data_IF_106177714728
#
_entry.id   IF_106177714728
#
_cell.length_a   1.000
_cell.length_b   1.000
_cell.length_c   1.000
_cell.angle_alpha   90.00
_cell.angle_beta   90.00
_cell.angle_gamma   90.00
#
_symmetry.space_group_name_H-M   'P 1'
#
loop_
_entity.id
_entity.type
_entity.pdbx_description
1 polymer ?
#
# COMPACT_ATOMS: atom_id res chain seq x y z
N UNK A 1 -42.77 -51.18 25.96
CA UNK A 1 -43.33 -50.05 24.89
C UNK A 1 -42.29 -48.88 25.16
N UNK A 2 -42.10 -48.45 24.25
CA UNK A 2 -42.11 -46.53 23.86
C UNK A 2 -40.24 -46.39 23.78
N UNK A 3 -39.99 -46.79 22.31
CA UNK A 3 -38.69 -45.59 21.48
C UNK A 3 -38.96 -44.58 21.49
N UNK A 4 -37.19 -44.16 21.26
CA UNK A 4 -37.10 -42.89 20.64
C UNK A 4 -37.61 -41.04 20.91
N UNK A 5 -36.65 -40.58 21.65
CA UNK A 5 -36.42 -39.01 20.64
C UNK A 5 -35.21 -38.14 21.55
N UNK A 6 -34.60 -37.61 20.66
CA UNK A 6 -33.49 -36.67 20.92
C UNK A 6 -33.26 -35.98 21.80
N UNK A 7 -32.07 -34.81 22.14
CA UNK A 7 -32.13 -33.76 22.94
C UNK A 7 -30.99 -33.24 22.64
N UNK A 8 -30.55 -32.68 21.34
CA UNK A 8 -29.16 -31.66 21.20
C UNK A 8 -29.17 -30.48 22.83
N UNK A 9 -28.06 -30.54 22.97
CA UNK A 9 -27.59 -29.73 24.43
C UNK A 9 -26.77 -28.25 23.59
N UNK A 10 -27.02 -26.85 23.75
CA UNK A 10 -26.11 -25.96 23.32
C UNK A 10 -25.78 -25.06 24.48
N UNK A 11 -24.46 -24.95 24.12
CA UNK A 11 -23.51 -24.48 24.83
C UNK A 11 -23.15 -22.98 24.36
N UNK A 12 -23.24 -21.82 24.23
CA UNK A 12 -23.00 -20.32 23.75
C UNK A 12 -21.62 -19.93 24.14
N UNK A 13 -20.40 -19.59 23.07
CA UNK A 13 -19.04 -19.52 23.16
C UNK A 13 -19.19 -17.51 23.54
N UNK A 14 -18.75 -17.52 24.57
CA UNK A 14 -18.20 -15.48 24.60
C UNK A 14 -17.31 -14.74 24.20
N UNK A 15 -18.35 -13.57 23.70
CA UNK A 15 -18.28 -12.52 23.23
C UNK A 15 -16.45 -11.66 24.24
N UNK A 16 -15.63 -11.92 23.24
CA UNK A 16 -14.17 -10.70 24.09
C UNK A 16 -14.31 -9.57 22.80
N UNK A 17 -14.67 -8.34 23.70
CA UNK A 17 -15.04 -7.10 23.05
C UNK A 17 -13.18 -6.62 23.47
N UNK A 18 -12.41 -6.39 22.28
CA UNK A 18 -11.25 -5.91 22.39
C UNK A 18 -11.39 -4.77 21.43
N UNK A 19 -11.12 -3.29 22.15
CA UNK A 19 -10.61 -2.01 21.45
C UNK A 19 -9.68 -1.58 20.93
N UNK A 20 -9.87 -1.40 19.63
CA UNK A 20 -8.68 -0.74 18.57
C UNK A 20 -8.40 0.73 19.18
N UNK A 21 -7.65 1.33 18.69
CA UNK A 21 -7.27 2.73 19.10
C UNK A 21 -8.01 3.93 18.61
N UNK A 22 -8.89 3.51 16.99
CA UNK A 22 -9.39 4.39 16.22
C UNK A 22 -10.84 4.62 16.67
N UNK A 23 -11.17 4.44 18.13
CA UNK A 23 -12.51 4.62 18.10
C UNK A 23 -13.66 4.26 17.60
N UNK A 24 -14.13 3.25 17.00
CA UNK A 24 -15.13 2.58 16.02
C UNK A 24 -15.51 1.71 16.55
N UNK A 25 -16.61 1.09 16.98
CA UNK A 25 -17.07 -0.17 17.83
C UNK A 25 -17.38 -0.99 16.40
N UNK A 26 -16.30 -1.80 16.19
CA UNK A 26 -16.79 -3.02 14.94
C UNK A 26 -17.76 -3.97 15.33
N UNK A 27 -19.22 -3.52 14.88
CA UNK A 27 -20.55 -4.83 14.57
C UNK A 27 -19.86 -5.31 13.36
N UNK A 28 -19.42 -6.61 14.02
CA UNK A 28 -19.18 -7.87 13.27
C UNK A 28 -20.84 -8.37 12.65
N UNK A 29 -21.45 -7.24 12.09
CA UNK A 29 -22.92 -7.92 11.77
C UNK A 29 -23.16 -8.13 10.24
N UNK A 30 -22.10 -7.79 8.95
CA UNK A 30 -22.83 -7.60 7.70
C UNK A 30 -22.26 -8.56 6.97
N UNK A 31 -21.19 -9.06 7.03
CA UNK A 31 -20.20 -9.90 6.07
C UNK A 31 -20.35 -11.64 6.41
N UNK A 32 -22.02 -11.76 5.93
CA UNK A 32 -22.19 -12.97 5.66
C UNK A 32 -23.18 -13.09 4.74
N UNK A 33 -22.59 -13.06 3.30
CA UNK A 33 -23.55 -12.96 2.21
C UNK A 33 -22.81 -14.04 1.05
N UNK A 34 -23.17 -15.07 1.25
CA UNK A 34 -23.27 -16.83 0.73
C UNK A 34 -22.01 -16.77 -0.51
N UNK A 35 -22.38 -18.32 -0.69
CA UNK A 35 -21.20 -19.09 -1.57
C UNK A 35 -21.91 -19.07 -2.71
N UNK A 36 -21.23 -18.41 -3.69
CA UNK A 36 -21.49 -19.09 -5.15
C UNK A 36 -20.39 -17.89 -6.12
N UNK A 37 -19.45 -17.93 -6.68
CA UNK A 37 -19.04 -18.19 -7.83
C UNK A 37 -19.43 -16.51 -8.80
N UNK A 38 -19.56 -15.16 -7.71
CA UNK A 38 -19.21 -13.92 -8.96
C UNK A 38 -18.03 -13.01 -7.91
N UNK A 39 -17.16 -13.22 -7.51
CA UNK A 39 -16.39 -12.54 -6.97
C UNK A 39 -15.24 -12.38 -8.81
N UNK A 40 -15.07 -11.05 -8.88
CA UNK A 40 -14.38 -10.15 -9.92
C UNK A 40 -12.90 -11.27 -10.07
N UNK A 41 -13.07 -12.34 -10.99
CA UNK A 41 -12.14 -13.03 -11.32
C UNK A 41 -9.96 -12.32 -11.45
N UNK A 42 -8.75 -12.57 -11.44
CA UNK A 42 -8.18 -12.30 -11.20
C UNK A 42 -7.29 -12.22 -12.85
N UNK A 43 -8.50 -12.96 -13.66
CA UNK A 43 -8.29 -13.30 -15.04
C UNK A 43 -8.39 -11.78 -15.78
N UNK A 44 -9.61 -11.35 -15.16
CA UNK A 44 -10.44 -10.40 -15.85
C UNK A 44 -9.70 -8.56 -15.18
N UNK A 45 -9.07 -8.91 -13.52
CA UNK A 45 -8.45 -8.14 -12.77
C UNK A 45 -7.14 -7.49 -14.09
N UNK A 46 -6.26 -8.79 -14.10
CA UNK A 46 -5.28 -8.57 -14.84
C UNK A 46 -5.21 -8.52 -16.56
N UNK A 47 -6.29 -8.71 -16.96
CA UNK A 47 -6.90 -8.04 -18.24
C UNK A 47 -6.99 -6.27 -18.36
N UNK A 48 -7.73 -5.97 -17.54
CA UNK A 48 -8.06 -4.65 -17.12
C UNK A 48 -7.54 -3.81 -15.79
N UNK A 49 -6.30 -4.24 -15.52
CA UNK A 49 -5.26 -3.86 -14.93
C UNK A 49 -5.29 -2.23 -14.69
N UNK A 50 -5.25 -1.37 -15.65
CA UNK A 50 -5.17 -0.19 -15.62
C UNK A 50 -6.71 0.95 -15.34
N UNK A 51 -7.98 -0.21 -15.47
CA UNK A 51 -9.12 0.35 -14.43
C UNK A 51 -9.39 0.12 -12.86
N UNK A 52 -8.40 -0.99 -12.65
CA UNK A 52 -8.47 -1.63 -11.57
C UNK A 52 -7.63 -0.90 -10.75
N UNK A 53 -6.70 -0.25 -11.01
CA UNK A 53 -5.46 0.50 -10.06
C UNK A 53 -6.03 2.43 -10.10
N UNK A 54 -6.76 2.71 -10.93
CA UNK A 54 -7.47 4.04 -10.82
C UNK A 54 -8.53 3.86 -10.04
N UNK A 55 -9.83 3.02 -10.31
CA UNK A 55 -11.17 2.76 -9.32
C UNK A 55 -11.05 1.81 -8.35
N UNK A 56 -9.87 1.25 -7.89
CA UNK A 56 -9.85 0.56 -6.47
C UNK A 56 -8.58 1.60 -5.80
N UNK A 57 -8.99 1.18 -4.26
CA UNK A 57 -7.71 1.57 -3.34
C UNK A 57 -6.90 0.55 -2.85
N UNK A 58 -5.93 0.71 -2.60
CA UNK A 58 -5.82 -0.12 -1.59
C UNK A 58 -5.68 0.05 0.16
N UNK A 59 -5.48 -0.53 1.00
CA UNK A 59 -5.38 -0.68 2.07
C UNK A 59 -4.04 -1.59 2.21
N UNK A 60 -3.26 -0.88 2.43
CA UNK A 60 -1.94 -1.50 2.90
C UNK A 60 -1.92 -3.09 4.20
N UNK A 61 -2.81 -2.52 5.12
CA UNK A 61 -2.66 -3.05 6.82
C UNK A 61 -3.70 -4.32 6.64
N UNK A 62 -4.83 -4.23 6.01
CA UNK A 62 -5.78 -5.16 5.52
C UNK A 62 -5.77 -6.05 4.24
N UNK A 63 -4.66 -5.37 3.84
CA UNK A 63 -4.72 -6.06 2.12
C UNK A 63 -6.03 -6.55 1.54
N UNK A 64 -6.96 -5.50 1.60
CA UNK A 64 -7.59 -5.00 0.57
C UNK A 64 -7.74 -4.67 -0.20
N UNK A 65 -8.52 -4.09 -1.68
CA UNK A 65 -8.88 -3.73 -2.52
C UNK A 65 -10.30 -3.02 -2.14
N UNK A 66 -10.74 -1.91 -2.16
CA UNK A 66 -12.12 -1.24 -1.61
C UNK A 66 -12.37 0.06 -2.74
N UNK A 67 -13.64 -0.91 -3.92
CA UNK A 67 -14.02 0.34 -5.20
C UNK A 67 -14.26 1.91 -4.42
N UNK A 68 -13.36 3.06 -5.37
CA UNK A 68 -13.52 4.13 -4.97
C UNK A 68 -14.69 4.66 -5.08
N UNK A 69 -15.76 4.11 -5.93
CA UNK A 69 -17.25 4.92 -6.20
C UNK A 69 -18.09 3.84 -6.51
N UNK A 70 -19.31 3.27 -6.28
CA UNK A 70 -19.98 2.32 -6.86
C UNK A 70 -21.46 2.99 -7.46
N UNK A 71 -22.18 2.42 -8.80
CA UNK A 71 -23.58 2.81 -8.66
C UNK A 71 -24.33 2.41 -7.58
N UNK A 72 -24.28 0.79 -7.14
CA UNK A 72 -24.75 -0.10 -5.90
C UNK A 72 -24.92 0.87 -4.54
N UNK A 73 -25.47 0.11 -3.83
CA UNK A 73 -25.44 0.62 -2.06
C UNK A 73 -24.40 0.19 -1.70
N UNK A 74 -23.47 -0.89 -2.43
CA UNK A 74 -22.61 -1.26 -1.57
C UNK A 74 -21.22 -1.18 -2.59
N UNK A 75 -20.11 -1.06 -1.95
CA UNK A 75 -17.90 -0.72 -2.53
C UNK A 75 -17.94 -2.56 -2.34
N UNK A 76 -17.56 -2.61 -3.48
CA UNK A 76 -17.38 -3.75 -4.02
C UNK A 76 -15.76 -3.64 -3.34
N UNK A 77 -15.38 -4.82 -2.97
CA UNK A 77 -13.96 -5.15 -2.20
C UNK A 77 -13.50 -6.62 -2.68
N UNK A 78 -12.27 -6.24 -2.87
CA UNK A 78 -11.04 -7.90 -3.33
C UNK A 78 -10.72 -8.56 -1.97
N UNK A 79 -9.96 -9.12 -1.25
CA UNK A 79 -9.73 -9.71 -0.23
C UNK A 79 -8.81 -10.80 -0.92
N UNK A 80 -8.01 -11.38 -0.46
CA UNK A 80 -7.04 -12.57 -0.40
C UNK A 80 -7.45 -14.43 -0.54
N UNK A 81 -8.75 -13.92 -0.31
CA UNK A 81 -9.78 -15.61 -0.37
C UNK A 81 -10.01 -15.34 -1.96
N UNK A 82 -10.73 -14.24 -2.40
CA UNK A 82 -10.95 -13.88 -3.96
C UNK A 82 -10.11 -14.14 -5.16
N UNK A 83 -8.53 -13.97 -4.40
CA UNK A 83 -7.43 -14.19 -5.46
C UNK A 83 -7.09 -15.76 -5.11
N UNK A 84 -6.90 -16.13 -4.26
CA UNK A 84 -6.91 -17.58 -3.43
C UNK A 84 -8.09 -19.02 -4.43
N UNK A 85 -9.01 -17.99 -4.67
CA UNK A 85 -10.00 -18.89 -5.54
C UNK A 85 -9.34 -18.95 -6.85
N UNK A 86 -9.58 -18.05 -7.56
CA UNK A 86 -9.34 -17.72 -8.79
C UNK A 86 -8.00 -18.43 -9.13
N UNK A 87 -6.50 -18.08 -8.20
CA UNK A 87 -5.66 -19.33 -8.40
C UNK A 87 -6.10 -20.67 -8.24
N UNK A 88 -6.96 -21.27 -7.35
CA UNK A 88 -7.41 -22.83 -7.05
C UNK A 88 -8.27 -22.77 -8.56
N UNK A 89 -8.72 -22.15 -9.44
CA UNK A 89 -9.38 -22.56 -10.45
C UNK A 89 -8.50 -22.56 -11.51
N UNK A 90 -7.60 -21.51 -12.07
CA UNK A 90 -7.01 -21.17 -13.12
C UNK A 90 -5.50 -21.70 -12.84
N UNK A 91 -4.93 -22.44 -11.61
CA UNK A 91 -3.60 -22.81 -11.25
C UNK A 91 -2.66 -21.74 -11.02
N UNK A 92 -1.49 -21.93 -10.37
CA UNK A 92 -0.31 -21.12 -10.15
C UNK A 92 0.23 -20.35 -10.79
N UNK A 93 0.15 -20.88 -12.42
CA UNK A 93 0.31 -20.37 -13.30
C UNK A 93 0.55 -18.77 -13.71
N UNK A 94 -0.77 -18.51 -13.03
CA UNK A 94 -1.53 -17.26 -13.35
C UNK A 94 -1.35 -16.14 -12.50
N UNK A 95 -0.31 -16.47 -11.31
CA UNK A 95 0.65 -15.61 -11.07
C UNK A 95 1.54 -15.00 -11.51
N UNK A 96 2.26 -15.95 -12.28
CA UNK A 96 3.62 -15.30 -13.15
C UNK A 96 2.73 -14.10 -14.44
N UNK A 97 1.95 -14.98 -14.34
CA UNK A 97 1.36 -14.45 -15.67
C UNK A 97 0.54 -13.04 -15.58
N UNK A 98 0.07 -12.76 -14.54
CA UNK A 98 -0.34 -11.42 -13.97
C UNK A 98 0.45 -10.67 -13.40
N UNK A 99 1.85 -11.01 -12.63
CA UNK A 99 3.13 -9.75 -12.84
C UNK A 99 3.47 -9.76 -13.78
N UNK A 100 3.52 -10.55 -15.10
CA UNK A 100 4.38 -9.56 -16.17
C UNK A 100 3.29 -9.06 -16.87
N UNK A 101 1.53 -9.13 -17.06
CA UNK A 101 0.84 -8.15 -16.54
C UNK A 101 0.71 -6.59 -16.17
N UNK A 102 1.42 -6.55 -14.84
CA UNK A 102 1.50 -5.47 -14.06
C UNK A 102 2.94 -4.78 -14.19
N UNK A 103 4.38 -5.66 -14.47
CA UNK A 103 5.36 -5.00 -15.46
C UNK A 103 5.41 -4.30 -16.40
N UNK A 104 4.38 -4.65 -17.55
CA UNK A 104 4.18 -4.12 -19.01
C UNK A 104 3.57 -2.93 -18.67
N UNK A 105 2.48 -2.77 -17.31
CA UNK A 105 1.32 -1.67 -17.20
C UNK A 105 2.43 -0.54 -16.59
N UNK A 106 3.40 -1.37 -15.55
CA UNK A 106 4.42 -0.49 -14.79
C UNK A 106 5.08 0.13 -16.00
N UNK A 107 5.73 -0.47 -16.67
CA UNK A 107 6.64 0.20 -18.24
C UNK A 107 6.17 1.43 -18.90
N UNK A 108 5.07 1.49 -18.85
CA UNK A 108 4.25 2.30 -19.32
C UNK A 108 4.14 3.32 -18.69
N UNK A 109 3.33 3.45 -17.06
CA UNK A 109 3.22 4.40 -16.48
C UNK A 109 5.06 4.81 -15.62
N UNK A 110 5.78 4.11 -16.09
CA UNK A 110 7.14 4.91 -16.33
C UNK A 110 7.73 5.72 -16.87
N UNK A 111 6.88 5.48 -18.46
CA UNK A 111 7.08 6.98 -19.42
C UNK A 111 7.19 7.46 -18.75
N UNK A 112 5.29 7.79 -18.58
CA UNK A 112 4.51 9.15 -18.14
C UNK A 112 5.25 9.52 -16.87
N UNK A 113 5.81 9.10 -15.90
CA UNK A 113 6.79 9.58 -14.53
C UNK A 113 8.25 10.39 -15.03
N UNK A 114 8.69 9.80 -15.83
CA UNK A 114 10.03 9.81 -16.47
C UNK A 114 10.04 11.75 -16.83
N UNK A 115 8.77 11.29 -18.10
CA UNK A 115 8.60 12.59 -18.50
C UNK A 115 8.31 13.85 -17.90
N UNK A 116 7.49 13.24 -16.53
CA UNK A 116 6.67 14.28 -15.73
C UNK A 116 8.18 15.38 -15.19
N UNK A 117 8.74 14.53 -14.78
CA UNK A 117 10.07 15.26 -14.26
C UNK A 117 11.14 15.57 -14.87
N UNK A 118 11.20 15.35 -16.42
CA UNK A 118 11.78 16.04 -17.54
C UNK A 118 10.85 17.12 -17.54
N UNK A 119 9.87 17.46 -17.81
CA UNK A 119 9.40 18.89 -18.06
C UNK A 119 9.88 20.31 -17.28
N UNK A 120 10.47 21.19 -17.73
CA UNK A 120 11.25 22.46 -17.55
C UNK A 120 11.06 22.93 -16.84
N UNK A 121 9.44 23.32 -16.72
CA UNK A 121 8.86 23.92 -15.78
C UNK A 121 8.63 23.34 -13.92
N UNK A 122 8.71 21.38 -14.03
CA UNK A 122 9.21 20.96 -12.62
C UNK A 122 10.23 20.42 -12.14
N UNK A 123 11.42 20.34 -13.42
CA UNK A 123 12.75 20.30 -13.25
C UNK A 123 13.39 21.31 -12.66
N UNK A 124 12.98 22.44 -13.14
CA UNK A 124 14.30 23.92 -12.69
C UNK A 124 13.49 24.61 -11.43
N UNK A 125 12.34 24.18 -10.85
CA UNK A 125 12.24 24.18 -9.34
C UNK A 125 12.85 23.16 -8.52
N UNK A 126 12.59 22.00 -9.07
CA UNK A 126 13.33 20.62 -7.77
C UNK A 126 15.13 21.32 -7.67
N UNK A 127 15.26 21.55 -8.88
CA UNK A 127 17.00 22.45 -8.88
C UNK A 127 17.02 23.22 -7.67
N UNK A 128 16.03 24.41 -8.12
CA UNK A 128 16.21 25.53 -7.30
C UNK A 128 15.90 24.74 -5.96
N UNK A 129 15.15 24.28 -5.82
CA UNK A 129 14.73 23.88 -4.07
C UNK A 129 15.82 22.78 -3.22
N UNK A 130 16.72 21.85 -3.96
CA UNK A 130 17.80 21.43 -4.07
C UNK A 130 18.75 21.71 -4.12
N UNK A 131 19.10 23.35 -4.72
CA UNK A 131 20.45 23.80 -4.34
C UNK A 131 19.79 24.71 -2.66
N UNK A 132 18.91 25.23 -2.85
CA UNK A 132 18.52 25.75 -1.23
C UNK A 132 18.66 24.94 -0.08
N UNK A 133 18.23 24.09 -0.49
CA UNK A 133 18.40 22.87 0.88
C UNK A 133 20.35 22.31 0.97
N UNK A 134 20.78 22.12 0.06
CA UNK A 134 22.34 21.87 0.18
C UNK A 134 22.76 23.32 0.98
N UNK A 135 22.32 24.22 0.48
CA UNK A 135 23.23 25.32 0.92
C UNK A 135 22.85 25.79 2.18
N UNK A 136 21.14 25.55 3.07
CA UNK A 136 21.19 25.45 3.80
C UNK A 136 21.10 24.60 5.21
N UNK A 137 21.26 23.37 4.53
CA UNK A 137 21.99 22.87 5.03
C UNK A 137 22.13 22.71 6.83
N UNK A 138 22.98 23.85 6.85
CA UNK A 138 23.82 23.89 8.56
C UNK A 138 22.78 25.03 9.55
N UNK A 139 22.29 25.44 8.80
CA UNK A 139 21.03 26.85 9.62
C UNK A 139 19.49 26.29 9.73
N UNK A 140 19.33 25.23 9.21
CA UNK A 140 17.97 24.84 9.28
C UNK A 140 17.85 23.53 9.98
N UNK A 141 18.86 23.17 10.16
CA UNK A 141 19.07 21.96 11.50
C UNK A 141 18.96 20.99 10.91
N UNK A 142 19.01 21.15 9.53
CA UNK A 142 19.69 19.68 8.10
C UNK A 142 18.30 19.32 7.79
N UNK A 143 17.18 20.36 7.73
CA UNK A 143 15.76 19.98 7.96
C UNK A 143 14.91 20.45 6.53
N UNK A 144 14.32 19.51 5.82
CA UNK A 144 13.62 20.54 5.08
C UNK A 144 12.12 21.31 5.05
N UNK A 145 12.23 22.73 4.83
CA UNK A 145 11.60 23.75 5.71
C UNK A 145 9.89 23.61 4.73
N UNK A 146 8.78 23.65 5.51
CA UNK A 146 7.59 23.36 5.62
C UNK A 146 7.00 24.39 4.47
N UNK A 147 7.83 25.32 4.70
CA UNK A 147 7.27 26.63 3.81
C UNK A 147 7.47 26.37 2.59
N UNK A 148 9.11 26.10 2.06
CA UNK A 148 9.35 25.51 0.80
C UNK A 148 8.62 24.94 0.17
N UNK A 149 8.23 23.35 0.86
CA UNK A 149 7.32 22.84 0.12
C UNK A 149 5.77 22.85 0.10
N UNK A 150 5.56 24.16 0.69
CA UNK A 150 4.09 24.84 0.38
C UNK A 150 4.00 25.63 -0.70
N UNK A 151 5.42 26.44 -0.95
CA UNK A 151 5.59 27.62 -2.01
C UNK A 151 5.37 26.71 -2.88
N UNK A 152 6.05 25.55 -3.28
CA UNK A 152 6.01 24.80 -4.59
C UNK A 152 5.03 24.02 -4.92
N UNK A 153 4.02 23.88 -3.77
CA UNK A 153 2.81 23.40 -4.11
C UNK A 153 2.14 24.47 -4.68
N UNK A 154 2.01 25.56 -3.58
CA UNK A 154 0.95 26.44 -4.11
C UNK A 154 1.36 27.06 -5.88
N UNK A 155 2.81 26.92 -6.19
CA UNK A 155 3.44 27.46 -7.20
C UNK A 155 2.97 26.37 -8.71
N UNK A 156 3.03 24.97 -8.31
CA UNK A 156 2.43 24.42 -9.01
C UNK A 156 1.09 24.12 -9.83
N UNK A 157 0.34 24.77 -8.53
CA UNK A 157 -1.54 24.83 -8.77
C UNK A 157 -1.51 26.27 -9.47
N UNK A 158 -0.80 27.01 -9.81
CA UNK A 158 -0.53 28.03 -10.70
C UNK A 158 -0.30 28.05 -12.12
N UNK A 159 0.27 26.91 -12.30
CA UNK A 159 0.68 26.43 -13.65
C UNK A 159 -0.72 26.19 -14.55
N UNK A 160 -1.77 25.91 -14.18
CA UNK A 160 -3.15 25.67 -14.63
C UNK A 160 -3.70 24.39 -13.93
N UNK A 161 -4.92 24.15 -14.12
CA UNK A 161 -5.48 22.89 -14.56
C UNK A 161 -5.99 22.18 -15.47
N UNK A 162 -5.88 20.40 -15.50
CA UNK A 162 -6.15 20.03 -16.67
C UNK A 162 -7.23 19.08 -16.10
N UNK A 163 -8.40 19.44 -17.08
CA UNK A 163 -9.67 18.07 -16.40
C UNK A 163 -9.40 18.59 -15.05
N UNK A 164 -9.40 19.43 -14.27
CA UNK A 164 -10.19 20.10 -12.71
C UNK A 164 -9.09 19.24 -11.70
N UNK A 165 -7.85 19.11 -12.60
CA UNK A 165 -6.52 18.24 -11.85
C UNK A 165 -5.82 18.91 -11.76
N UNK A 166 -4.90 19.53 -10.60
CA UNK A 166 -3.79 20.09 -11.06
C UNK A 166 -2.24 19.05 -11.49
N UNK A 167 -1.21 19.86 -12.30
CA UNK A 167 -0.21 18.31 -12.47
C UNK A 167 0.63 18.04 -11.29
N UNK A 168 -0.05 18.27 -10.44
CA UNK A 168 0.76 17.41 -9.13
C UNK A 168 -0.19 16.56 -8.74
N UNK A 169 -1.26 16.76 -8.74
CA UNK A 169 -2.55 15.40 -8.29
C UNK A 169 -2.43 14.71 -9.76
N UNK A 170 -2.34 15.32 -10.68
CA UNK A 170 -2.23 14.24 -11.64
C UNK A 170 -0.82 13.51 -11.36
N UNK A 171 -0.17 13.72 -10.96
CA UNK A 171 1.15 12.74 -10.47
C UNK A 171 1.65 12.37 -9.67
N UNK A 172 0.58 13.02 -8.64
CA UNK A 172 0.15 11.94 -6.89
C UNK A 172 -1.09 10.42 -7.53
N UNK A 173 -1.72 10.97 -8.37
CA UNK A 173 -2.49 9.69 -8.79
C UNK A 173 -2.01 9.07 -9.70
N UNK A 174 -0.44 9.12 -10.59
CA UNK A 174 -0.02 8.34 -11.44
C UNK A 174 0.77 7.70 -9.94
N UNK A 175 1.60 8.23 -9.05
CA UNK A 175 2.20 7.11 -7.90
C UNK A 175 1.34 6.14 -7.14
N UNK A 176 0.47 6.76 -7.24
CA UNK A 176 -0.76 5.95 -6.07
C UNK A 176 -1.02 4.87 -7.40
N UNK A 177 -1.27 4.61 -8.75
CA UNK A 177 -1.53 4.21 -9.11
C UNK A 177 -0.47 2.72 -9.71
N UNK A 178 0.86 3.20 -9.66
CA UNK A 178 1.81 2.63 -9.28
C UNK A 178 1.81 1.68 -7.90
N UNK A 179 1.65 2.34 -7.24
CA UNK A 179 1.40 1.81 -5.33
C UNK A 179 0.08 0.62 -5.44
N UNK A 180 -0.58 0.75 -6.26
CA UNK A 180 -2.11 -0.03 -6.17
C UNK A 180 -1.43 -1.40 -6.99
N UNK A 181 -0.88 -1.13 -8.24
CA UNK A 181 -0.18 -2.25 -8.52
C UNK A 181 0.97 -3.29 -7.90
N UNK A 182 1.45 -2.54 -7.33
CA UNK A 182 2.66 -3.30 -6.09
C UNK A 182 1.90 -3.76 -4.74
N UNK A 183 0.45 -3.50 -4.59
CA UNK A 183 -0.09 -3.76 -3.53
C UNK A 183 -1.36 -4.72 -4.23
N UNK A 184 -1.43 -5.13 -5.25
CA UNK A 184 -1.87 -5.86 -6.38
C UNK A 184 -1.44 -7.42 -6.68
N UNK A 185 0.60 -6.96 -6.54
CA UNK A 185 1.30 -7.88 -6.67
C UNK A 185 1.23 -8.58 -5.53
N UNK A 186 1.28 -7.89 -4.76
CA UNK A 186 1.42 -8.16 -2.74
C UNK A 186 0.33 -9.14 -2.58
N UNK A 187 -1.09 -8.78 -3.22
CA UNK A 187 -2.03 -9.76 -2.85
C UNK A 187 -2.17 -10.96 -3.62
N UNK A 188 -1.36 -11.32 -4.85
CA UNK A 188 -1.62 -12.17 -5.66
C UNK A 188 -0.58 -12.86 -5.00
N UNK A 189 0.79 -12.51 -4.43
CA UNK A 189 1.44 -13.38 -3.63
C UNK A 189 0.60 -13.83 -2.10
N UNK A 190 0.22 -13.29 -1.88
CA UNK A 190 -0.21 -13.82 -0.62
C UNK A 190 -1.60 -14.64 -0.56
N UNK A 191 -2.30 -14.43 -1.74
CA UNK A 191 -3.68 -15.55 -2.55
C UNK A 191 -2.83 -16.76 -2.66
N UNK A 192 -1.53 -17.00 -3.27
CA UNK A 192 -0.77 -18.06 -3.85
C UNK A 192 -0.36 -18.49 -2.18
N UNK A 193 0.29 -17.85 -1.71
CA UNK A 193 0.82 -18.38 -0.42
C UNK A 193 -0.30 -19.22 0.64
N UNK A 194 -1.35 -18.88 0.45
CA UNK A 194 -3.04 -18.96 1.09
C UNK A 194 -3.25 -20.25 0.23
N UNK A 195 -2.95 -20.47 -0.62
CA UNK A 195 -3.65 -21.68 -1.76
C UNK A 195 -2.95 -22.87 -1.16
N UNK A 196 -1.26 -22.18 -1.50
CA UNK A 196 -0.35 -23.14 -1.26
C UNK A 196 -0.33 -24.13 0.25
N UNK A 197 -0.54 -23.53 1.31
CA UNK A 197 -0.44 -23.32 2.63
C UNK A 197 -1.54 -24.58 2.97
N UNK A 198 -2.63 -24.30 2.71
CA UNK A 198 -3.92 -25.60 2.69
C UNK A 198 -3.33 -26.69 2.39
N UNK A 199 -3.07 -26.62 0.65
CA UNK A 199 -2.65 -27.95 0.43
C UNK A 199 -0.97 -28.46 0.93
N UNK A 200 -0.56 -27.78 1.40
CA UNK A 200 0.65 -27.91 1.87
C UNK A 200 0.52 -28.65 3.33
N UNK A 201 -0.15 -28.37 4.29
CA UNK A 201 -1.08 -28.59 5.69
C UNK A 201 -0.80 -29.58 6.44
N UNK A 202 -0.46 -30.78 5.69
CA UNK A 202 -0.45 -32.33 6.15
C UNK A 202 1.07 -32.97 5.87
N UNK A 203 2.14 -31.79 5.50
CA UNK A 203 3.29 -32.20 5.30
C UNK A 203 4.07 -31.64 6.32
N UNK A 204 4.46 -32.19 7.21
CA UNK A 204 5.78 -32.07 8.78
C UNK A 204 6.39 -30.96 8.01
N UNK A 205 7.42 -31.53 7.50
CA UNK A 205 8.55 -30.41 6.59
C UNK A 205 8.95 -30.26 5.35
N UNK A 206 8.76 -29.27 5.44
CA UNK A 206 8.90 -28.76 3.79
C UNK A 206 10.37 -28.86 3.27
N UNK A 207 11.84 -28.70 3.77
CA UNK A 207 12.97 -28.71 3.71
C UNK A 207 13.36 -29.99 3.84
N UNK A 208 12.66 -31.34 4.26
CA UNK A 208 12.96 -32.83 4.54
C UNK A 208 12.09 -33.40 4.21
N UNK A 209 11.70 -33.23 2.97
CA UNK A 209 10.29 -34.37 2.32
C UNK A 209 10.89 -35.25 2.09
N UNK A 210 10.07 -35.92 3.16
CA UNK A 210 10.48 -37.77 2.68
C UNK A 210 9.68 -37.97 1.54
N UNK A 211 10.36 -39.03 0.39
CA UNK A 211 10.10 -39.55 -0.68
C UNK A 211 8.85 -40.80 -0.51
N UNK A 212 7.68 -40.59 -0.72
CA UNK A 212 7.01 -41.55 -0.66
C UNK A 212 7.22 -43.28 -1.80
N UNK A 213 7.88 -42.69 -2.71
CA UNK A 213 8.25 -43.74 -3.62
C UNK A 213 9.11 -44.62 -3.09
N UNK A 214 10.10 -44.49 -1.96
CA UNK A 214 10.94 -45.00 -1.44
C UNK A 214 10.66 -45.92 -0.41
N UNK A 215 9.39 -45.18 0.80
CA UNK A 215 9.03 -45.91 0.81
C UNK A 215 7.67 -47.22 1.04
N UNK A 216 7.42 -46.91 -0.47
CA UNK A 216 6.63 -47.84 -1.01
C UNK A 216 7.55 -49.15 -1.40
N UNK A 217 8.53 -48.77 -2.06
CA UNK A 217 9.34 -49.97 -2.37
C UNK A 217 10.10 -50.49 -1.05
N UNK A 218 10.26 -50.39 -0.23
CA UNK A 218 10.84 -50.68 1.08
C UNK A 218 10.07 -51.57 1.67
N UNK A 219 9.00 -51.64 1.99
CA UNK A 219 7.41 -51.94 2.12
C UNK A 219 6.85 -53.09 1.19
N UNK A 220 7.68 -52.97 0.12
CA UNK A 220 7.12 -54.31 -1.20
C UNK A 220 5.71 -54.25 -1.44
N UNK A 221 5.35 -52.49 -1.43
CA UNK A 221 4.04 -52.42 -1.83
C UNK A 221 3.53 -53.06 -3.74
N UNK A 222 2.50 -52.91 -3.97
CA UNK A 222 1.74 -53.43 -5.06
C UNK A 222 2.91 -51.99 -6.37
N UNK A 223 2.55 -52.64 -7.29
CA UNK A 223 3.07 -51.72 -8.34
C UNK A 223 2.07 -50.04 -8.65
N UNK A 224 0.78 -50.72 -8.42
CA UNK A 224 -0.05 -49.74 -8.71
C UNK A 224 0.17 -48.46 -7.57
N UNK A 225 0.66 -48.70 -6.21
CA UNK A 225 0.33 -48.19 -5.27
C UNK A 225 2.26 -47.26 -5.32
N UNK A 226 3.29 -48.03 -5.54
CA UNK A 226 4.58 -46.70 -6.31
C UNK A 226 4.23 -45.94 -7.41
N UNK A 227 3.17 -46.52 -8.07
CA UNK A 227 3.14 -45.72 -9.53
C UNK A 227 2.27 -44.16 -8.36
N UNK A 228 1.62 -44.42 -8.18
CA UNK A 228 0.82 -43.21 -6.95
C UNK A 228 1.50 -42.55 -6.43
N UNK A 229 2.55 -43.17 -5.90
CA UNK A 229 4.07 -42.59 -4.82
C UNK A 229 4.58 -41.57 -5.46
N UNK A 230 4.77 -41.95 -6.87
CA UNK A 230 5.43 -41.26 -7.86
C UNK A 230 4.52 -40.12 -8.35
N UNK A 231 3.29 -39.97 -8.66
CA UNK A 231 2.81 -38.93 -9.16
C UNK A 231 2.13 -37.96 -7.46
N UNK A 232 2.41 -38.76 -6.01
CA UNK A 232 2.08 -37.63 -5.29
C UNK A 232 3.41 -37.09 -5.06
N UNK A 233 4.87 -37.53 -5.10
CA UNK A 233 5.97 -37.09 -4.78
C UNK A 233 6.24 -35.94 -5.77
N UNK A 234 5.75 -36.11 -7.17
CA UNK A 234 5.89 -34.87 -7.92
C UNK A 234 5.00 -34.00 -7.88
N UNK A 235 3.67 -34.38 -7.11
CA UNK A 235 2.98 -32.80 -7.07
C UNK A 235 3.66 -32.42 -5.83
N UNK A 236 3.84 -32.74 -4.35
CA UNK A 236 4.81 -32.11 -3.47
C UNK A 236 5.89 -31.27 -3.67
N UNK A 237 6.57 -32.07 -4.46
CA UNK A 237 7.71 -31.36 -5.19
C UNK A 237 7.27 -29.93 -5.88
N UNK A 238 6.21 -30.00 -6.85
CA UNK A 238 5.59 -29.09 -7.56
C UNK A 238 5.13 -27.99 -6.56
N UNK A 239 4.35 -28.27 -5.61
CA UNK A 239 3.48 -27.59 -4.13
C UNK A 239 5.26 -26.77 -3.30
N UNK A 240 5.78 -27.90 -3.13
CA UNK A 240 7.23 -26.86 -2.22
C UNK A 240 8.04 -26.01 -3.04
N UNK A 241 8.04 -26.37 -4.56
CA UNK A 241 9.20 -25.36 -5.24
C UNK A 241 7.81 -23.80 -5.55
N UNK A 242 6.43 -24.33 -5.52
CA UNK A 242 5.71 -23.12 -6.14
C UNK A 242 5.77 -22.31 -4.82
N UNK A 243 5.80 -22.72 -3.46
CA UNK A 243 6.13 -22.44 -1.77
C UNK A 243 7.25 -21.18 -1.83
N UNK A 244 8.22 -21.51 -2.05
CA UNK A 244 9.29 -20.86 -2.33
C UNK A 244 9.73 -19.97 -3.64
N UNK A 245 9.51 -20.01 -4.82
CA UNK A 245 8.94 -19.17 -5.47
C UNK A 245 7.87 -18.03 -6.07
N UNK A 246 6.81 -18.06 -4.69
CA UNK A 246 6.24 -17.61 -4.70
C UNK A 246 6.65 -15.91 -3.81
N UNK A 247 7.78 -15.82 -3.09
CA UNK A 247 7.98 -15.23 -2.24
C UNK A 247 8.94 -13.50 -2.42
N UNK A 248 9.59 -13.94 -4.04
CA UNK A 248 10.24 -13.07 -4.39
C UNK A 248 10.10 -12.03 -5.76
N UNK A 249 8.47 -11.90 -6.00
CA UNK A 249 8.26 -10.87 -7.13
C UNK A 249 8.45 -9.62 -6.83
N UNK A 250 8.55 -9.49 -5.70
CA UNK A 250 8.77 -7.58 -5.31
C UNK A 250 10.59 -7.58 -5.82
N UNK A 251 11.65 -8.46 -5.35
CA UNK A 251 12.54 -8.07 -6.01
C UNK A 251 12.72 -8.53 -7.28
N UNK A 252 11.76 -9.17 -8.08
CA UNK A 252 11.59 -9.50 -9.67
C UNK A 252 11.56 -8.46 -10.57
N UNK A 253 10.37 -7.64 -9.63
CA UNK A 253 10.48 -5.96 -10.12
C UNK A 253 10.98 -5.01 -9.82
N UNK A 254 11.76 -5.34 -9.38
CA UNK A 254 12.74 -4.10 -8.49
C UNK A 254 13.83 -4.50 -9.57
N UNK A 255 14.42 -5.72 -9.76
CA UNK A 255 15.63 -6.01 -10.28
C UNK A 255 15.32 -5.67 -12.25
N UNK A 256 14.47 -5.84 -12.51
CA UNK A 256 14.13 -5.58 -13.67
C UNK A 256 14.10 -3.85 -13.90
N UNK A 257 13.85 -3.13 -13.26
CA UNK A 257 13.57 -1.78 -13.61
C UNK A 257 14.34 -0.88 -12.90
N UNK A 258 15.39 -1.59 -11.94
CA UNK A 258 16.50 -0.66 -11.29
C UNK A 258 17.54 -0.35 -12.09
N UNK A 259 17.88 -1.10 -12.84
CA UNK A 259 18.97 -1.09 -13.88
C UNK A 259 18.79 0.39 -14.98
N UNK A 260 17.62 0.68 -15.15
CA UNK A 260 17.35 1.44 -16.29
C UNK A 260 16.84 2.98 -15.77
N UNK A 261 16.46 2.60 -14.42
CA UNK A 261 16.11 4.07 -14.10
C UNK A 261 17.48 4.43 -12.63
N UNK A 262 18.32 3.80 -12.77
CA UNK A 262 19.85 4.48 -12.44
C UNK A 262 20.62 4.67 -13.21
N UNK A 263 20.36 4.39 -14.46
CA UNK A 263 21.15 4.86 -16.02
C UNK A 263 21.34 6.44 -15.63
N UNK A 264 22.94 7.07 -16.06
CA UNK A 264 23.03 8.47 -15.59
C UNK A 264 22.41 8.83 -17.03
N UNK A 265 21.92 8.55 -18.20
CA UNK A 265 21.09 9.36 -18.97
C UNK A 265 19.84 9.80 -17.89
N UNK A 266 19.33 9.41 -17.17
CA UNK A 266 17.72 9.50 -15.79
C UNK A 266 18.26 10.52 -15.47
N UNK A 267 19.18 11.29 -15.14
CA UNK A 267 19.94 11.74 -13.87
C UNK A 267 18.30 12.77 -13.68
N UNK A 268 17.94 13.01 -14.08
CA UNK A 268 16.65 14.16 -13.96
C UNK A 268 15.78 12.95 -12.92
N UNK A 269 15.41 11.78 -12.60
CA UNK A 269 14.90 11.07 -11.96
C UNK A 269 15.23 11.09 -10.61
N UNK A 270 16.84 11.30 -10.00
CA UNK A 270 17.18 11.81 -8.87
C UNK A 270 16.42 12.88 -8.64
N UNK A 271 15.87 13.93 -8.76
CA UNK A 271 15.24 14.74 -8.06
C UNK A 271 13.76 14.05 -7.67
N UNK A 272 13.64 13.14 -7.84
CA UNK A 272 12.07 12.48 -7.09
C UNK A 272 12.38 12.63 -5.58
N UNK A 273 13.51 12.82 -4.45
CA UNK A 273 13.32 12.56 -3.36
C UNK A 273 12.80 14.25 -2.70
N UNK A 274 13.08 15.22 -3.57
CA UNK A 274 12.06 16.73 -3.07
C UNK A 274 11.12 17.12 -3.56
N UNK A 275 10.55 16.19 -4.96
CA UNK A 275 9.51 16.31 -4.80
C UNK A 275 8.48 15.69 -3.70
N UNK A 276 8.89 15.08 -2.73
CA UNK A 276 7.82 13.88 -2.09
C UNK A 276 7.19 14.86 -0.95
N UNK A 277 7.93 16.01 -0.24
CA UNK A 277 7.61 16.96 0.53
C UNK A 277 5.90 17.31 -0.09
N UNK A 278 6.38 18.03 -1.13
CA UNK A 278 4.97 18.80 -1.64
C UNK A 278 3.85 17.63 -2.00
N UNK A 279 4.40 16.73 -2.70
CA UNK A 279 3.02 15.21 -2.82
C UNK A 279 2.67 14.86 -1.29
N UNK A 280 3.40 15.00 -0.37
CA UNK A 280 2.87 14.87 0.92
C UNK A 280 1.79 15.66 1.16
N UNK A 281 1.85 17.30 1.53
CA UNK A 281 1.15 17.78 1.47
C UNK A 281 -0.53 18.03 0.57
N UNK A 282 -0.14 17.86 -0.84
CA UNK A 282 -0.79 17.46 -1.67
C UNK A 282 -1.88 16.16 -1.47
N UNK A 283 -1.62 15.35 -0.89
CA UNK A 283 -1.89 14.20 -0.76
C UNK A 283 -2.75 13.65 0.23
N UNK A 284 -1.97 15.08 1.85
CA UNK A 284 -2.72 15.08 3.13
C UNK A 284 -3.86 15.83 2.93
N UNK A 285 -4.36 17.02 2.21
CA UNK A 285 -5.19 17.77 1.80
C UNK A 285 -6.24 17.04 0.82
N UNK A 286 -6.13 16.07 -0.16
CA UNK A 286 -6.85 15.30 -0.78
C UNK A 286 -7.33 13.90 0.15
N UNK A 287 -7.05 13.88 1.14
CA UNK A 287 -6.93 12.88 1.92
C UNK A 287 -8.32 13.43 3.05
N UNK A 288 -8.00 14.61 3.50
CA UNK A 288 -9.28 15.14 4.41
C UNK A 288 -10.37 15.91 3.27
N UNK A 289 -10.44 15.78 2.35
CA UNK A 289 -11.22 16.53 1.36
C UNK A 289 -12.26 15.09 1.12
N UNK A 290 -11.65 13.71 1.05
CA UNK A 290 -11.78 12.61 0.79
C UNK A 290 -12.78 12.19 2.01
N UNK A 291 -12.42 12.83 3.34
CA UNK A 291 -12.92 11.44 4.65
C UNK A 291 -14.26 13.03 4.50
N UNK A 292 -14.03 13.97 4.83
CA UNK A 292 -15.17 14.73 4.39
C UNK A 292 -16.05 14.49 3.97
N UNK A 293 -15.81 14.27 2.57
CA UNK A 293 -17.20 13.55 1.90
C UNK A 293 -17.64 12.60 1.80
N UNK A 294 -17.43 11.54 2.76
CA UNK A 294 -17.62 10.52 3.43
C UNK A 294 -18.58 10.66 4.51
N UNK A 295 -17.49 11.15 5.61
CA UNK A 295 -18.56 12.09 6.37
C UNK A 295 -20.05 12.57 5.93
N UNK A 296 -20.50 13.55 4.50
CA UNK A 296 -21.16 14.11 4.36
C UNK A 296 -22.15 12.99 3.43
N UNK A 297 -22.32 11.89 3.29
CA UNK A 297 -22.50 10.55 2.53
C UNK A 297 -22.73 11.06 0.93
N UNK A 298 -21.82 11.45 0.16
CA UNK A 298 -21.33 11.92 -1.12
C UNK A 298 -21.24 10.92 -1.17
N UNK A 299 -21.72 10.20 -2.91
CA UNK A 299 -21.23 9.13 -3.16
C UNK A 299 -19.87 9.06 -4.11
N UNK A 300 -19.64 10.45 -4.59
CA UNK A 300 -18.30 10.73 -5.41
C UNK A 300 -17.54 11.06 -4.36
N UNK A 301 -15.81 9.99 -5.04
CA UNK A 301 -15.07 10.71 -4.13
C UNK A 301 -14.45 11.11 -2.59
N UNK A 302 -15.55 9.81 -2.26
CA UNK A 302 -15.53 9.33 -0.95
C UNK A 302 -14.33 8.45 -0.42
N UNK A 303 -13.35 8.49 -0.15
CA UNK A 303 -12.59 7.31 0.46
C UNK A 303 -12.24 7.06 1.53
N UNK A 304 -11.70 6.12 2.16
CA UNK A 304 -11.23 6.28 3.72
C UNK A 304 -10.01 5.93 3.96
N UNK A 305 -9.34 5.63 2.88
CA UNK A 305 -7.95 4.68 2.91
C UNK A 305 -7.30 4.79 1.21
N UNK A 306 -5.93 5.15 1.15
CA UNK A 306 -5.48 5.50 -0.31
C UNK A 306 -3.62 5.01 -0.06
N UNK A 307 -3.61 3.73 0.99
CA UNK A 307 -2.34 3.53 1.38
C UNK A 307 -1.27 3.00 -0.58
N UNK A 308 -1.72 3.11 -1.79
CA UNK A 308 -1.35 3.04 -2.46
C UNK A 308 -0.45 3.87 -3.01
N UNK A 309 -0.31 5.44 -2.65
CA UNK A 309 0.69 6.53 -2.47
C UNK A 309 1.56 6.28 -2.13
N UNK A 310 1.51 5.68 -0.51
CA UNK A 310 2.44 5.77 0.25
C UNK A 310 3.29 4.22 -0.16
N UNK A 311 2.64 3.22 -0.48
CA UNK A 311 3.39 2.02 -1.67
C UNK A 311 4.03 2.62 -2.88
N UNK A 312 3.91 3.25 -3.61
CA UNK A 312 4.01 3.82 -4.80
C UNK A 312 5.65 4.33 -4.81
N UNK A 313 5.39 5.81 -3.15
CA UNK A 313 6.51 6.18 -2.89
C UNK A 313 7.44 5.23 -2.70
N UNK A 314 7.21 4.45 -1.75
CA UNK A 314 8.34 3.38 -1.33
C UNK A 314 8.97 2.86 -2.23
N UNK A 315 8.15 2.30 -3.50
CA UNK A 315 8.68 1.50 -4.33
C UNK A 315 9.93 2.17 -5.25
N UNK A 316 9.38 3.14 -5.73
CA UNK A 316 10.29 4.16 -6.69
C UNK A 316 11.51 4.82 -6.16
N UNK A 317 11.68 5.18 -4.68
CA UNK A 317 12.77 5.34 -3.78
C UNK A 317 13.80 4.08 -4.03
N UNK A 318 12.93 2.89 -3.59
CA UNK A 318 13.98 1.53 -3.65
C UNK A 318 14.63 1.38 -5.02
N UNK A 319 13.93 2.13 -6.05
CA UNK A 319 14.16 1.34 -7.82
C UNK A 319 15.08 2.78 -7.98
N UNK A 320 15.04 4.07 -7.30
CA UNK A 320 16.30 4.87 -7.91
C UNK A 320 17.42 5.35 -6.27
N UNK A 321 16.97 4.15 -5.60
CA UNK A 321 18.64 4.11 -4.85
C UNK A 321 18.48 5.40 -3.83
N UNK A 322 17.24 5.79 -3.40
CA UNK A 322 17.26 7.50 -2.94
C UNK A 322 17.01 7.67 -1.41
N UNK A 323 17.00 6.37 -0.60
CA UNK A 323 16.53 6.14 0.94
C UNK A 323 17.18 7.36 1.56
N UNK A 324 18.79 7.12 1.37
CA UNK A 324 19.43 8.08 2.10
C UNK A 324 18.93 9.48 2.04
N UNK A 325 18.50 9.85 0.86
CA UNK A 325 19.41 11.40 0.40
C UNK A 325 17.54 11.91 1.05
N UNK A 326 16.24 10.74 0.81
CA UNK A 326 14.92 11.20 1.56
C UNK A 326 15.20 11.15 3.50
N UNK A 327 15.82 10.19 3.81
CA UNK A 327 16.01 10.35 4.79
C UNK A 327 16.49 11.52 5.45
N UNK A 328 17.92 12.18 5.07
CA UNK A 328 18.33 13.55 5.18
C UNK A 328 17.61 14.51 5.23
N UNK A 329 16.59 14.67 4.32
CA UNK A 329 15.08 15.63 4.48
C UNK A 329 14.75 16.09 5.75
N UNK A 330 14.80 15.22 6.57
CA UNK A 330 13.86 14.96 7.70
C UNK A 330 12.56 15.72 7.71
N UNK A 331 11.90 14.93 6.21
CA UNK A 331 10.78 15.89 6.77
C UNK A 331 9.56 15.68 7.06
N UNK A 332 8.96 14.26 8.18
CA UNK A 332 8.35 14.42 9.05
C UNK A 332 8.47 14.96 10.12
N UNK A 333 9.28 15.08 10.84
CA UNK A 333 10.25 15.89 11.67
C UNK A 333 10.08 17.57 11.46
N UNK A 334 10.35 18.34 10.31
CA UNK A 334 10.07 19.33 9.99
C UNK A 334 8.15 19.48 9.99
N UNK A 335 7.51 18.96 9.36
CA UNK A 335 6.56 18.77 9.91
C UNK A 335 5.53 19.25 10.99
N UNK A 336 6.19 17.78 11.96
CA UNK A 336 6.14 17.71 13.40
C UNK A 336 5.84 18.98 14.01
N UNK A 337 7.45 19.78 14.14
CA UNK A 337 7.36 21.11 14.48
C UNK A 337 6.50 21.83 13.88
N UNK A 338 6.50 22.23 12.99
CA UNK A 338 5.74 23.61 12.28
C UNK A 338 4.23 23.19 12.82
N UNK A 339 3.32 21.84 13.22
CA UNK A 339 1.94 21.74 13.64
C UNK A 339 2.12 21.94 14.58
N UNK A 340 3.16 21.58 15.18
CA UNK A 340 3.48 21.95 17.28
C UNK A 340 3.66 23.22 17.31
N UNK A 341 4.54 23.92 16.75
CA UNK A 341 4.54 25.77 16.96
C UNK A 341 3.00 26.14 16.81
N UNK A 342 2.30 26.02 15.34
CA UNK A 342 1.08 26.77 14.60
C UNK A 342 -0.03 26.19 16.21
N UNK A 343 -0.02 25.08 16.78
CA UNK A 343 -1.10 24.29 17.86
C UNK A 343 -0.51 25.34 18.57
N UNK A 344 0.66 25.77 19.49
CA UNK A 344 0.89 26.90 20.09
C UNK A 344 0.85 27.77 20.42
N UNK A 345 0.80 28.57 19.12
CA UNK A 345 0.45 29.44 18.97
C UNK A 345 -1.14 30.06 18.89
N UNK A 346 -2.33 29.13 18.25
CA UNK A 346 -3.68 29.34 18.57
C UNK A 346 -3.69 29.45 20.22
N UNK A 347 -3.09 27.96 20.88
CA UNK A 347 -3.37 28.15 22.00
C UNK A 347 -3.13 29.15 22.90
N UNK A 348 -2.11 30.30 22.87
CA UNK A 348 -1.72 31.44 23.39
C UNK A 348 -2.38 32.59 22.99
N UNK A 349 -3.13 32.20 21.48
CA UNK A 349 -4.31 33.12 21.30
C UNK A 349 -5.19 33.18 21.75
N UNK A 350 -5.78 31.95 22.17
CA UNK A 350 -6.63 31.47 22.94
C UNK A 350 -6.65 31.95 24.36
N UNK A 351 -5.65 31.52 25.31
CA UNK A 351 -5.47 31.97 26.00
C UNK A 351 -5.48 33.81 26.71
N UNK A 352 -5.08 33.98 25.63
CA UNK A 352 -5.01 35.83 25.28
C UNK A 352 -6.53 36.43 25.46
N UNK A 353 -7.38 35.20 24.66
CA UNK A 353 -8.77 35.91 24.29
C UNK A 353 -9.87 35.14 25.00
N UNK A 354 -9.69 34.80 26.40
CA UNK A 354 -10.26 33.83 27.67
C UNK A 354 -10.08 35.21 28.52
N UNK A 355 -11.52 36.19 27.83
CA UNK A 355 -11.76 37.72 28.96
C UNK A 355 -12.37 38.49 27.98
N UNK A 356 -12.46 38.60 26.93
CA UNK A 356 -13.22 39.37 25.92
C UNK A 356 -14.14 38.28 25.43
N UNK A 357 -15.48 39.01 25.57
CA UNK A 357 -16.38 38.42 25.23
C UNK A 357 -17.00 38.19 23.62
N UNK A 358 -16.12 38.00 22.83
CA UNK A 358 -16.08 37.57 21.54
C UNK A 358 -15.88 35.75 21.37
N UNK A 359 -17.09 35.32 21.46
CA UNK A 359 -17.74 33.46 21.40
C UNK A 359 -17.34 33.50 19.68
N UNK A 360 -17.75 34.57 19.08
CA UNK A 360 -17.02 34.07 17.35
C UNK A 360 -15.77 33.99 17.44
N UNK A 361 -14.79 34.47 18.19
CA UNK A 361 -13.28 34.49 17.61
C UNK A 361 -12.80 33.14 18.52
N UNK A 362 -13.62 32.88 19.64
CA UNK A 362 -13.51 31.42 20.26
C UNK A 362 -13.51 30.10 19.75
N UNK A 363 -14.83 30.52 18.92
CA UNK A 363 -15.07 29.45 18.17
C UNK A 363 -14.45 29.68 16.68
N UNK A 364 -14.31 30.48 15.93
CA UNK A 364 -12.97 30.29 15.07
C UNK A 364 -11.75 29.73 15.75
N UNK A 365 -11.09 29.89 16.49
CA UNK A 365 -10.18 29.05 17.12
C UNK A 365 -10.04 27.54 17.45
N UNK A 366 -11.36 27.12 17.81
CA UNK A 366 -11.37 25.85 18.24
C UNK A 366 -11.46 25.13 16.88
N UNK A 367 -11.78 25.63 15.68
CA UNK A 367 -12.14 24.93 14.62
C UNK A 367 -10.67 25.01 13.85
N UNK A 368 -9.78 25.64 14.17
CA UNK A 368 -8.59 25.91 13.85
C UNK A 368 -7.63 24.79 14.49
N UNK A 369 -7.77 24.79 15.94
CA UNK A 369 -7.45 24.03 16.48
C UNK A 369 -7.70 22.41 15.90
N UNK A 370 -8.89 22.56 15.96
CA UNK A 370 -8.90 20.76 15.36
C UNK A 370 -8.87 20.67 14.26
N UNK A 371 -8.89 21.92 13.29
CA UNK A 371 -8.17 22.02 11.88
C UNK A 371 -6.38 21.09 12.07
N UNK A 372 -5.64 21.86 12.36
CA UNK A 372 -4.54 21.74 12.62
C UNK A 372 -4.07 20.15 13.27
N UNK A 373 -4.88 19.72 14.51
CA UNK A 373 -5.16 18.57 14.85
C UNK A 373 -5.55 16.98 14.11
N UNK A 374 -6.28 17.83 13.24
CA UNK A 374 -6.75 16.75 11.62
C UNK A 374 -5.63 16.38 10.88
N UNK A 375 -4.65 17.63 10.63
CA UNK A 375 -3.66 17.48 9.54
C UNK A 375 -2.80 16.37 10.08
N UNK A 376 -2.25 17.30 11.42
CA UNK A 376 -0.89 16.12 11.86
C UNK A 376 -1.52 14.92 12.08
N UNK A 377 -2.81 14.20 12.27
CA UNK A 377 -2.84 12.94 11.84
C UNK A 377 -2.71 12.29 10.84
N UNK A 378 -3.30 13.06 10.03
CA UNK A 378 -2.99 12.47 8.69
C UNK A 378 -1.73 12.70 8.25
N UNK A 379 -0.84 13.26 8.67
CA UNK A 379 0.41 13.31 7.97
C UNK A 379 1.26 12.13 9.15
N UNK A 380 1.09 12.01 10.22
CA UNK A 380 1.23 10.76 10.98
C UNK A 380 0.86 9.47 10.66
N UNK A 381 -0.44 9.14 10.04
CA UNK A 381 -1.11 8.14 9.22
C UNK A 381 0.15 7.68 8.10
N UNK A 382 0.23 9.05 7.23
CA UNK A 382 0.81 8.87 6.15
C UNK A 382 2.33 8.14 6.55
N UNK A 383 2.80 9.18 7.67
CA UNK A 383 4.31 8.49 7.58
C UNK A 383 4.13 6.94 7.95
N UNK A 384 3.26 6.57 8.69
CA UNK A 384 2.86 5.04 9.21
C UNK A 384 3.36 4.15 8.49
N UNK A 385 1.98 4.69 7.03
CA UNK A 385 1.81 3.98 6.05
C UNK A 385 3.27 3.44 4.84
N UNK A 386 3.73 4.81 5.17
CA UNK A 386 5.47 4.81 4.33
C UNK A 386 6.36 4.23 4.79
N UNK A 387 6.14 4.09 6.24
CA UNK A 387 7.56 3.00 6.54
C UNK A 387 7.61 1.83 6.84
N UNK A 388 5.74 1.39 6.93
CA UNK A 388 5.57 0.07 6.60
C UNK A 388 5.70 -0.63 5.27
N UNK A 389 5.47 0.41 4.04
CA UNK A 389 5.39 -0.03 2.78
C UNK A 389 6.99 -0.29 2.57
N UNK A 390 7.94 0.39 2.90
CA UNK A 390 9.71 0.38 2.96
C UNK A 390 10.23 -0.64 3.34
N UNK A 391 9.65 -1.41 4.45
CA UNK A 391 10.25 -2.21 5.59
C UNK A 391 9.92 -3.80 4.04
N UNK A 392 8.89 -3.74 2.89
CA UNK A 392 8.43 -4.76 2.09
C UNK A 392 9.66 -4.35 1.04
N UNK A 393 10.55 -3.48 0.95
CA UNK A 393 11.93 -3.24 -0.03
C UNK A 393 13.05 -3.22 0.36
N UNK A 394 12.78 -3.19 1.92
CA UNK A 394 14.01 -3.46 2.69
C UNK A 394 14.59 -4.85 3.29
N UNK A 395 13.71 -5.96 3.28
CA UNK A 395 13.86 -7.24 3.67
C UNK A 395 15.34 -8.14 2.73
N UNK A 396 15.78 -7.31 1.50
CA UNK A 396 17.16 -7.28 0.93
C UNK A 396 18.41 -7.13 1.27
N UNK A 397 18.00 -6.20 2.25
CA UNK A 397 19.24 -5.78 2.72
C UNK A 397 19.47 -5.99 4.33
N UNK A 398 18.75 -6.64 4.91
CA UNK A 398 18.88 -7.77 6.05
C UNK A 398 19.94 -8.74 5.50
N UNK A 399 19.20 -9.57 4.38
CA UNK A 399 19.95 -10.50 3.68
C UNK A 399 21.45 -10.52 3.46
N UNK A 400 21.62 -9.27 2.54
CA UNK A 400 22.85 -8.97 1.36
C UNK A 400 23.75 -8.42 3.22
N UNK A 401 23.46 -7.68 4.11
CA UNK A 401 24.24 -7.03 5.06
C UNK A 401 24.62 -8.61 6.23
N UNK A 402 23.81 -9.64 6.51
CA UNK A 402 24.18 -10.96 7.13
C UNK A 402 25.18 -11.81 5.85
N UNK A 403 25.06 -11.22 4.94
CA UNK A 403 26.16 -12.14 3.72
C UNK A 403 27.15 -11.15 3.95
N UNK A 404 27.20 -9.91 3.84
CA UNK A 404 28.98 -9.18 4.30
C UNK A 404 28.84 -9.00 5.49
N UNK A 405 28.54 -9.92 6.50
CA UNK A 405 29.38 -10.10 7.59
C UNK A 405 29.66 -11.98 8.08
N UNK A 406 29.54 -12.42 6.99
CA UNK A 406 30.02 -13.60 7.28
C UNK A 406 31.18 -14.16 6.45
#
# INVERSE_FOLDING_TARGET
MHGTHCGLLSIPPAMSTGTSPRGLAYTYGCFLGDFCGKGLDVLEIMRNIHLFVSNYLYNLNNQIFVERSSNNKHLNTINIRHIANSIRTHGIGVMNTTVNFVYQFLRKKFQIFSQFLYDEHIKSRLIKDFRYFKENKSQNGQKYPFDRAEKFHRGIRKLGLTNGQSYLDQFRLLISQIGNAMGFVRMIRSGGIHCCSNAIRFIPDLDDIITFTDLCEDEKLSSDTVSGAVKLDSVISNLSKNFSEGTEYFKLLVDAFAPAFQDPKNGHMKNFFIIIPSLTINFVEQSISSKEKLSRKNKVGAAFTDDGFAMGVAYILKLLNLYHEFDSLHWFQSVHEKYSKDRAEVHKQKAAAVGKEDRKLLETMNLTSRRLEVYQQEFDLLNYSLSSARIFFRADLSAEEEKDQN
#
